data_IF_272519482385
#
_entry.id   IF_272519482385
#
_cell.length_a   1.000
_cell.length_b   1.000
_cell.length_c   1.000
_cell.angle_alpha   90.00
_cell.angle_beta   90.00
_cell.angle_gamma   90.00
#
_symmetry.space_group_name_H-M   'P 1'
#
loop_
_entity.id
_entity.type
_entity.pdbx_description
1 polymer ?
#
# COMPACT_ATOMS: atom_id res chain seq x y z
N UNK A 1 15.32 8.70 1.81
CA UNK A 1 13.71 8.56 1.59
C UNK A 1 13.27 8.61 0.16
N UNK A 2 12.80 7.32 -0.69
CA UNK A 2 12.44 7.33 -1.75
C UNK A 2 10.92 7.38 -1.55
N UNK A 3 10.31 8.30 -2.73
CA UNK A 3 8.83 8.25 -3.15
C UNK A 3 8.55 7.71 -4.14
N UNK A 4 7.11 6.57 -4.28
CA UNK A 4 6.77 6.23 -5.48
C UNK A 4 5.24 6.97 -5.63
N UNK A 5 4.97 7.06 -7.05
CA UNK A 5 3.85 7.68 -6.88
C UNK A 5 2.77 6.95 -8.37
N UNK A 6 2.07 6.53 -8.27
CA UNK A 6 1.03 5.92 -9.36
C UNK A 6 -0.38 6.51 -8.99
N UNK A 7 -0.98 5.62 -10.20
CA UNK A 7 -2.53 5.53 -9.80
C UNK A 7 -2.92 4.28 -10.15
N UNK A 8 -3.84 3.41 -9.85
CA UNK A 8 -5.04 2.18 -10.13
C UNK A 8 -6.13 2.46 -10.57
N UNK A 9 -6.58 1.93 -11.70
CA UNK A 9 -7.94 1.87 -11.31
C UNK A 9 -8.52 1.00 -10.17
N UNK A 10 -10.03 1.38 -9.87
CA UNK A 10 -10.89 0.55 -9.05
C UNK A 10 -11.99 0.19 -9.79
N UNK A 11 -12.58 -0.97 -9.23
CA UNK A 11 -13.82 -1.62 -9.68
C UNK A 11 -14.71 -1.49 -8.93
N UNK A 12 -15.90 -1.26 -9.15
CA UNK A 12 -17.05 -1.39 -7.78
C UNK A 12 -17.38 -2.65 -7.76
N UNK A 13 -17.45 -3.43 -5.87
CA UNK A 13 -18.00 -4.62 -6.37
C UNK A 13 -16.95 -5.99 -6.42
N UNK A 14 -15.63 -5.45 -6.66
CA UNK A 14 -14.29 -6.25 -7.37
C UNK A 14 -13.53 -6.28 -6.45
N UNK A 15 -12.58 -7.39 -5.49
CA UNK A 15 -11.54 -7.22 -5.23
C UNK A 15 -10.45 -7.25 -5.88
N UNK A 16 -9.54 -6.73 -5.86
CA UNK A 16 -8.41 -6.80 -6.75
C UNK A 16 -6.85 -6.49 -5.95
N UNK A 17 -5.90 -6.98 -6.86
CA UNK A 17 -4.47 -7.00 -6.61
C UNK A 17 -3.18 -6.57 -7.05
N UNK A 18 -2.85 -5.74 -6.97
CA UNK A 18 -1.76 -4.89 -7.37
C UNK A 18 -0.25 -4.72 -7.38
N UNK A 19 0.38 -4.98 -8.04
CA UNK A 19 2.23 -5.51 -7.88
C UNK A 19 2.66 -4.24 -7.83
N UNK A 20 3.89 -3.83 -7.33
CA UNK A 20 4.57 -2.70 -7.67
C UNK A 20 5.95 -2.74 -6.69
N UNK A 21 6.94 -2.86 -7.78
CA UNK A 21 8.32 -3.71 -7.39
C UNK A 21 9.12 -2.41 -6.13
N UNK A 22 9.84 -2.95 -5.23
CA UNK A 22 10.20 -2.49 -4.08
C UNK A 22 11.33 -1.45 -5.00
N UNK A 23 11.86 -0.01 -4.89
CA UNK A 23 12.56 0.50 -5.72
C UNK A 23 13.80 0.31 -4.75
N UNK A 24 13.69 0.07 -3.31
CA UNK A 24 15.47 -0.33 -3.21
C UNK A 24 14.82 -1.29 -1.68
N UNK A 25 15.99 -1.59 -1.17
CA UNK A 25 15.77 -2.24 0.23
C UNK A 25 15.37 -0.97 1.96
N UNK A 26 14.66 -1.36 2.29
CA UNK A 26 13.55 -0.85 3.40
C UNK A 26 12.29 -1.32 3.72
N UNK A 27 11.71 -0.14 3.65
CA UNK A 27 10.15 -0.43 4.49
C UNK A 27 9.31 0.65 4.00
N UNK A 28 7.66 0.42 4.14
CA UNK A 28 6.82 1.68 4.02
C UNK A 28 6.85 2.25 5.20
N UNK A 29 7.25 3.33 4.74
CA UNK A 29 6.96 4.16 6.24
C UNK A 29 5.55 5.10 6.24
N UNK A 30 4.95 5.29 5.26
CA UNK A 30 3.56 6.08 5.27
C UNK A 30 3.09 5.65 4.15
N UNK A 31 1.97 5.92 3.63
CA UNK A 31 1.41 5.83 2.74
C UNK A 31 0.28 6.86 2.53
N UNK A 32 -0.18 7.55 1.52
CA UNK A 32 -1.42 8.24 0.84
C UNK A 32 -2.02 7.78 -0.19
N UNK A 33 -3.43 8.23 -0.17
CA UNK A 33 -4.57 7.63 -1.33
C UNK A 33 -5.33 8.37 -1.43
N UNK A 34 -5.65 8.83 -2.48
CA UNK A 34 -6.72 9.83 -3.01
C UNK A 34 -7.31 9.15 -3.90
N UNK A 35 -8.81 9.07 -3.46
CA UNK A 35 -10.05 8.24 -4.84
C UNK A 35 -11.02 9.59 -5.12
N UNK A 36 -10.96 9.39 -6.42
CA UNK A 36 -11.48 10.64 -7.34
C UNK A 36 -13.20 10.36 -7.14
N UNK A 37 -13.55 9.59 -6.65
CA UNK A 37 -14.94 9.25 -6.49
C UNK A 37 -15.21 9.16 -4.64
N UNK A 38 -16.58 8.87 -4.95
CA UNK A 38 -16.77 9.12 -3.13
C UNK A 38 -16.15 8.21 -2.38
N UNK A 39 -16.47 7.46 -1.09
CA UNK A 39 -15.85 6.54 -0.29
C UNK A 39 -16.69 6.59 1.00
N UNK A 40 -16.38 5.42 1.52
CA UNK A 40 -17.18 4.80 2.56
C UNK A 40 -15.89 4.14 3.25
N UNK A 41 -16.32 4.03 4.90
CA UNK A 41 -15.53 3.68 6.29
C UNK A 41 -15.58 2.02 5.73
N UNK A 42 -15.44 0.88 5.56
CA UNK A 42 -15.54 -0.05 4.71
C UNK A 42 -14.19 -0.34 3.48
N UNK A 43 -14.14 0.54 2.64
CA UNK A 43 -13.31 0.60 2.17
C UNK A 43 -11.42 0.80 2.01
N UNK A 44 -11.30 -0.45 2.98
CA UNK A 44 -9.68 -0.16 3.49
C UNK A 44 -9.14 -1.10 2.31
N UNK A 45 -7.95 0.08 1.98
CA UNK A 45 -6.83 -0.32 1.03
C UNK A 45 -5.83 -0.88 2.13
N UNK A 46 -4.92 -2.02 1.78
CA UNK A 46 -4.01 -2.63 2.10
C UNK A 46 -2.82 -2.50 1.67
N UNK A 47 -1.80 -1.73 2.24
CA UNK A 47 -0.26 -2.17 1.50
C UNK A 47 0.73 -3.38 2.25
N UNK A 48 1.32 -4.38 1.36
CA UNK A 48 1.18 -5.67 1.99
C UNK A 48 2.68 -6.21 1.60
N UNK A 49 3.16 -7.09 2.28
CA UNK A 49 4.49 -7.82 1.78
C UNK A 49 3.93 -9.42 1.65
N UNK A 50 3.97 -9.86 0.90
CA UNK A 50 3.01 -11.45 0.17
C UNK A 50 1.52 -11.40 1.11
N UNK A 51 1.67 -12.15 2.21
CA UNK A 51 0.31 -11.53 2.78
C UNK A 51 0.19 -10.85 4.27
N UNK A 52 1.36 -10.48 4.37
CA UNK A 52 1.40 -9.58 5.78
C UNK A 52 1.18 -7.59 5.63
N UNK A 53 -0.36 -7.58 5.91
CA UNK A 53 -0.15 -6.13 5.93
C UNK A 53 0.91 -5.35 6.88
N UNK A 54 1.39 -4.04 6.23
CA UNK A 54 2.51 -3.10 6.45
C UNK A 54 1.51 -2.15 6.81
N UNK A 55 0.77 -1.52 5.66
CA UNK A 55 -0.10 -0.35 5.99
C UNK A 55 -1.72 -0.56 5.59
N UNK A 56 -2.35 0.60 6.44
CA UNK A 56 -4.09 0.46 6.34
C UNK A 56 -3.98 1.67 5.53
N UNK A 57 -4.71 2.08 4.41
CA UNK A 57 -5.55 3.13 4.17
C UNK A 57 -7.47 3.07 4.36
N UNK A 58 -7.85 3.82 5.19
CA UNK A 58 -9.51 3.73 5.45
C UNK A 58 -9.82 5.10 5.37
N UNK A 59 -10.61 5.22 4.62
CA UNK A 59 -11.59 6.72 4.26
C UNK A 59 -11.96 7.08 5.57
N UNK A 60 -11.42 8.47 6.39
CA UNK A 60 -12.35 8.43 7.51
C UNK A 60 -13.86 8.65 7.75
N UNK A 61 -14.41 8.88 7.07
CA UNK A 61 -15.62 8.53 6.89
C UNK A 61 -16.51 8.04 5.93
N UNK A 62 -17.97 8.08 5.50
CA UNK A 62 -18.69 8.14 4.68
C UNK A 62 -18.76 9.72 4.13
N UNK A 63 -18.24 9.58 2.71
CA UNK A 63 -18.21 11.02 2.24
C UNK A 63 -18.73 11.09 0.76
N UNK A 64 -20.11 12.00 0.49
CA UNK A 64 -20.69 11.95 -0.32
C UNK A 64 -20.41 12.83 -1.74
N UNK A 65 -18.70 13.18 -1.11
CA UNK A 65 -17.59 14.45 -1.83
C UNK A 65 -16.26 13.67 -2.85
N UNK A 66 -16.25 13.59 -3.52
CA UNK A 66 -15.59 13.28 -4.71
C UNK A 66 -13.88 14.09 -4.62
N UNK A 67 -12.71 13.03 -4.94
CA UNK A 67 -11.49 13.42 -4.70
C UNK A 67 -10.70 13.62 -2.87
N UNK A 68 -11.48 12.42 -2.40
CA UNK A 68 -11.20 12.07 -0.83
C UNK A 68 -9.79 12.07 -0.65
N UNK A 69 -9.88 12.53 0.31
CA UNK A 69 -7.47 11.81 0.34
C UNK A 69 -8.26 10.97 1.58
N UNK A 70 -6.84 10.07 1.93
CA UNK A 70 -6.72 9.92 3.20
C UNK A 70 -5.81 9.20 3.42
N UNK A 71 -4.95 9.32 4.70
CA UNK A 71 -3.39 8.87 5.33
C UNK A 71 -4.08 7.26 5.63
N UNK A 72 -2.65 6.67 4.89
CA UNK A 72 -2.54 5.05 5.78
C UNK A 72 -1.91 4.85 7.40
N UNK A 73 -2.45 3.82 7.94
CA UNK A 73 -2.11 3.61 9.37
C UNK A 73 -1.17 2.07 9.18
N UNK A 74 0.07 3.19 9.92
CA UNK A 74 1.52 1.57 9.60
C UNK A 74 0.69 0.39 10.83
N UNK A 75 0.75 -0.85 10.13
CA UNK A 75 0.53 -2.19 10.70
C UNK A 75 0.93 -1.84 11.79
N UNK A 76 0.77 -2.91 13.39
CA UNK A 76 1.33 -2.43 14.50
C UNK A 76 2.47 -3.67 15.14
N UNK A 77 2.24 -4.92 13.87
CA UNK A 77 2.59 -6.80 14.21
C UNK A 77 4.07 -6.16 12.52
N UNK A 78 3.95 -5.45 11.72
CA UNK A 78 4.30 -6.08 10.28
C UNK A 78 5.00 -4.15 9.47
N UNK A 79 4.29 -3.39 10.31
CA UNK A 79 4.88 -2.27 9.78
C UNK A 79 6.43 -2.10 9.27
N UNK A 80 7.59 -2.64 10.32
CA UNK A 80 8.74 -2.89 10.12
C UNK A 80 9.48 -3.98 9.06
N UNK A 81 8.51 -4.71 8.31
CA UNK A 81 9.12 -5.85 7.42
C UNK A 81 9.56 -5.38 5.95
N UNK A 82 11.02 -5.75 5.71
CA UNK A 82 11.64 -5.18 4.98
C UNK A 82 10.87 -5.93 3.80
N UNK A 83 10.96 -4.94 2.66
CA UNK A 83 11.42 -4.96 1.29
C UNK A 83 13.12 -4.83 0.72
N UNK A 84 12.60 -5.89 0.13
CA UNK A 84 14.11 -5.79 -0.55
C UNK A 84 14.57 -6.07 -2.26
N UNK A 85 14.56 -5.57 -3.24
CA UNK A 85 14.16 -6.29 -4.92
C UNK A 85 15.50 -7.04 -4.73
N UNK A 86 16.50 -7.20 -4.39
CA UNK A 86 17.17 -8.56 -4.33
C UNK A 86 17.22 -9.43 -4.01
N UNK A 87 16.46 -9.91 -3.58
CA UNK A 87 16.29 -10.91 -2.30
C UNK A 87 15.29 -12.07 -2.91
N UNK A 88 15.91 -13.25 -2.52
CA UNK A 88 15.45 -14.25 -3.09
C UNK A 88 14.38 -14.87 -2.78
N UNK A 89 13.47 -14.18 -1.86
CA UNK A 89 12.50 -14.51 -1.65
C UNK A 89 11.16 -13.39 -2.08
N UNK A 90 10.35 -14.30 -2.91
CA UNK A 90 9.85 -13.47 -3.92
C UNK A 90 8.50 -12.39 -3.15
N UNK A 91 8.05 -12.16 -1.83
CA UNK A 91 7.37 -11.48 -1.10
C UNK A 91 8.13 -10.22 -0.46
N UNK A 92 9.34 -10.30 -0.80
CA UNK A 92 10.25 -9.22 -0.21
C UNK A 92 10.54 -8.49 -1.07
N UNK A 93 9.86 -8.89 -2.68
CA UNK A 93 10.46 -7.86 -3.61
C UNK A 93 9.65 -6.68 -4.22
N UNK A 94 8.51 -6.93 -3.94
CA UNK A 94 7.62 -6.33 -4.66
C UNK A 94 6.23 -5.84 -3.10
N UNK A 95 5.94 -4.58 -3.52
CA UNK A 95 4.84 -4.27 -2.33
C UNK A 95 3.13 -4.60 -3.16
N UNK A 96 2.44 -5.27 -2.45
CA UNK A 96 1.41 -6.05 -2.75
C UNK A 96 0.37 -4.42 -2.24
N UNK A 97 -0.52 -3.96 -3.25
CA UNK A 97 -1.86 -3.30 -3.15
C UNK A 97 -3.17 -4.28 -3.06
N UNK A 98 -3.76 -4.65 -2.30
CA UNK A 98 -5.03 -5.12 -1.55
C UNK A 98 -6.22 -4.15 -1.79
N UNK A 99 -7.08 -4.29 -3.06
CA UNK A 99 -7.91 -3.19 -3.12
C UNK A 99 -9.07 -4.45 -2.76
N UNK A 100 -10.16 -4.19 -1.30
CA UNK A 100 -11.50 -4.39 -0.99
C UNK A 100 -12.18 -4.35 -2.12
N UNK A 101 -13.54 -5.67 -2.34
CA UNK A 101 -14.78 -5.82 -3.05
C UNK A 101 -15.82 -4.38 -2.48
N UNK A 102 -15.70 -3.58 -1.27
CA UNK A 102 -16.42 -3.03 -1.13
C UNK A 102 -16.92 -1.34 -1.86
N UNK A 103 -15.75 -1.05 -2.66
CA UNK A 103 -16.22 0.23 -3.05
C UNK A 103 -17.30 -0.26 -3.82
N UNK A 104 -17.95 1.03 -3.92
CA UNK A 104 -19.58 1.01 -4.77
C UNK A 104 -19.69 1.86 -5.96
N UNK A 105 -18.36 2.51 -6.50
CA UNK A 105 -18.24 3.24 -7.61
C UNK A 105 -16.91 2.91 -8.30
N UNK A 106 -16.95 2.67 -9.58
CA UNK A 106 -15.87 2.62 -11.03
C UNK A 106 -14.80 4.38 -10.80
N UNK A 107 -13.79 3.78 -10.14
CA UNK A 107 -12.69 5.35 -10.12
C UNK A 107 -11.06 4.84 -10.20
N UNK A 108 -10.65 5.76 -9.72
CA UNK A 108 -9.03 5.66 -9.95
C UNK A 108 -8.58 6.52 -8.82
N UNK A 109 -7.95 5.57 -8.38
CA UNK A 109 -7.32 5.65 -7.14
C UNK A 109 -5.54 6.41 -7.34
N UNK A 110 -5.41 7.20 -7.00
CA UNK A 110 -4.09 8.16 -6.86
C UNK A 110 -3.37 6.97 -5.49
N UNK A 111 -2.04 7.09 -5.24
CA UNK A 111 -1.30 6.44 -4.23
C UNK A 111 -0.06 7.23 -4.50
N UNK A 112 0.23 7.75 -3.11
CA UNK A 112 1.93 8.35 -2.71
C UNK A 112 2.58 7.72 -1.39
N UNK A 113 3.12 6.31 -1.78
CA UNK A 113 3.66 5.64 -1.33
C UNK A 113 5.91 6.49 -0.49
N UNK A 114 5.91 6.43 1.03
CA UNK A 114 6.83 6.70 1.75
C UNK A 114 7.63 5.69 1.73
N UNK A 115 8.83 5.16 1.21
CA UNK A 115 9.73 4.27 1.52
C UNK A 115 10.78 4.89 1.87
N UNK A 116 11.33 4.48 3.50
CA UNK A 116 12.31 4.26 4.35
C UNK A 116 13.67 3.19 3.67
N UNK A 117 14.58 3.79 2.76
CA UNK A 117 15.44 3.50 2.33
C UNK A 117 17.03 2.52 3.35
N UNK A 118 16.24 3.17 4.64
CA UNK A 118 17.73 3.41 5.76
C UNK A 118 18.04 1.89 6.43
N UNK A 119 17.40 0.80 5.58
CA UNK A 119 17.44 -0.65 5.51
C UNK A 119 18.49 -0.71 4.25
N UNK A 120 19.36 0.10 4.18
CA UNK A 120 20.58 -0.05 3.51
C UNK A 120 21.80 -1.28 3.78
N UNK A 121 21.53 -1.32 4.91
CA UNK A 121 22.56 -2.52 5.75
C UNK A 121 22.85 -3.68 5.53
N UNK A 122 23.31 -4.19 4.75
CA UNK A 122 23.90 -5.98 4.75
C UNK A 122 22.58 -6.81 5.81
N UNK A 123 22.17 -7.52 4.49
CA UNK A 123 21.28 -8.40 4.56
C UNK A 123 21.64 -9.12 5.60
N UNK A 124 20.80 -9.21 6.80
CA UNK A 124 20.97 -10.70 7.83
C UNK A 124 20.43 -11.91 7.31
N UNK A 125 21.42 -12.76 8.05
CA UNK A 125 21.16 -13.78 7.42
C UNK A 125 19.87 -14.79 7.30
N UNK A 126 18.76 -14.03 8.46
CA UNK A 126 17.56 -14.05 8.55
C UNK A 126 16.53 -13.61 7.89
N UNK A 127 17.03 -12.90 6.85
CA UNK A 127 16.16 -11.93 5.54
C UNK A 127 16.73 -12.51 4.32
N UNK A 128 17.53 -14.07 4.32
CA UNK A 128 18.01 -14.77 3.04
C UNK A 128 16.90 -15.63 2.15
#
# INVERSE_FOLDING_TARGET
MIRIQFTIPITAGAADLFYVPAPARGIVKAAKFIYNEETDLDETISVMRGTDVVNLGTPPADTTAEGVSFEGVPDTANKDLIFDPESTTVANRALRLSVPATFDTDGIMGIDLQFDDGAAVTQTPLEA
#
